data_IF_306274171669
#
_entry.id   IF_306274171669
#
_cell.length_a   1.000
_cell.length_b   1.000
_cell.length_c   1.000
_cell.angle_alpha   90.00
_cell.angle_beta   90.00
_cell.angle_gamma   90.00
#
_symmetry.space_group_name_H-M   'P 1'
#
loop_
_entity.id
_entity.type
_entity.pdbx_description
1 polymer ?
#
# COMPACT_ATOMS: atom_id res chain seq x y z
N UNK A 1 -0.67 -1.30 -15.08
CA UNK A 1 -0.87 -1.10 -13.54
C UNK A 1 0.24 -0.43 -12.66
N UNK A 2 1.52 -0.38 -13.13
CA UNK A 2 2.79 0.04 -12.62
C UNK A 2 2.35 1.58 -12.90
N UNK A 3 1.45 2.24 -14.01
CA UNK A 3 1.93 3.46 -14.19
C UNK A 3 0.91 4.22 -13.08
N UNK A 4 -0.56 3.09 -12.66
CA UNK A 4 -1.32 3.75 -11.54
C UNK A 4 -0.38 3.82 -10.70
N UNK A 5 -0.04 2.96 -10.10
CA UNK A 5 1.16 2.86 -8.47
C UNK A 5 2.55 3.55 -8.62
N UNK A 6 3.15 4.01 -9.59
CA UNK A 6 3.44 5.06 -9.53
C UNK A 6 3.42 6.42 -9.41
N UNK A 7 2.04 6.63 -10.13
CA UNK A 7 1.33 8.20 -10.02
C UNK A 7 0.21 7.90 -8.20
N UNK A 8 0.41 6.99 -8.01
CA UNK A 8 -0.31 6.93 -6.48
C UNK A 8 0.65 6.82 -5.50
N UNK A 9 2.16 7.08 -5.49
CA UNK A 9 3.28 7.10 -4.80
C UNK A 9 3.42 8.45 -5.06
N UNK A 10 3.52 9.27 -6.34
CA UNK A 10 3.45 10.47 -6.24
C UNK A 10 2.36 11.23 -5.50
N UNK A 11 1.18 10.79 -5.15
CA UNK A 11 -0.23 11.45 -4.89
C UNK A 11 0.05 11.17 -3.36
N UNK A 12 0.27 10.25 -3.16
CA UNK A 12 0.74 9.96 -1.15
C UNK A 12 1.79 10.98 -0.77
N UNK A 13 3.09 10.86 -1.57
CA UNK A 13 4.17 11.90 -1.61
C UNK A 13 3.40 13.43 -1.48
N UNK A 14 2.77 13.80 -2.22
CA UNK A 14 1.88 15.28 -2.44
C UNK A 14 1.40 15.23 -0.92
N UNK A 15 0.50 14.48 -0.80
CA UNK A 15 -0.52 14.38 0.35
C UNK A 15 0.32 15.01 1.89
N UNK A 16 1.38 13.83 1.78
CA UNK A 16 2.57 14.38 3.24
C UNK A 16 2.86 15.73 3.09
N UNK A 17 3.62 15.87 1.69
CA UNK A 17 3.91 17.76 1.77
C UNK A 17 2.79 18.58 2.39
N UNK A 18 1.61 18.45 1.90
CA UNK A 18 0.53 19.29 2.14
C UNK A 18 0.39 19.46 3.74
N UNK A 19 0.47 18.47 4.41
CA UNK A 19 0.43 18.37 5.88
C UNK A 19 1.38 18.76 6.19
N UNK A 20 2.77 18.73 5.56
CA UNK A 20 3.92 19.20 6.77
C UNK A 20 3.84 20.63 6.33
N UNK A 21 3.35 21.31 4.78
CA UNK A 21 3.05 22.88 4.36
C UNK A 21 2.35 23.36 5.34
N UNK A 22 1.38 22.06 5.74
CA UNK A 22 0.42 23.48 6.93
C UNK A 22 0.37 23.87 8.50
N UNK A 23 1.13 22.64 8.62
CA UNK A 23 1.87 23.18 10.06
C UNK A 23 2.63 24.59 9.76
N UNK A 24 3.81 24.59 8.47
CA UNK A 24 4.45 25.75 8.69
C UNK A 24 3.92 26.71 8.11
N UNK A 25 3.33 26.61 6.99
CA UNK A 25 2.53 27.92 6.60
C UNK A 25 1.07 28.08 6.88
N UNK A 26 0.50 27.17 6.88
CA UNK A 26 -1.21 26.91 7.61
C UNK A 26 -1.78 27.84 8.85
N UNK A 27 -0.69 27.57 9.81
CA UNK A 27 -1.41 27.25 11.19
C UNK A 27 -1.68 25.86 11.84
N UNK A 28 -1.14 25.05 11.15
CA UNK A 28 -1.27 24.00 11.60
C UNK A 28 -3.11 23.66 11.49
N UNK A 29 -4.05 23.82 10.47
CA UNK A 29 -5.23 23.80 10.42
C UNK A 29 -5.70 22.27 11.24
N UNK A 30 -4.92 21.09 11.01
CA UNK A 30 -5.58 20.15 10.89
C UNK A 30 -4.79 19.31 12.53
N UNK A 31 -4.12 19.89 12.92
CA UNK A 31 -3.85 19.35 14.37
C UNK A 31 -2.34 18.18 14.01
N UNK A 32 -1.79 18.46 13.24
CA UNK A 32 -0.64 17.19 12.58
C UNK A 32 0.44 17.78 13.03
N UNK A 33 0.89 16.17 13.70
CA UNK A 33 2.73 16.44 13.95
C UNK A 33 3.02 15.62 12.94
N UNK A 34 3.67 16.11 12.59
CA UNK A 34 4.87 15.64 11.19
C UNK A 34 5.72 14.84 11.62
N UNK A 35 5.86 14.17 12.72
CA UNK A 35 6.94 13.00 13.14
C UNK A 35 5.66 11.63 13.15
N UNK A 36 4.89 11.71 13.35
CA UNK A 36 4.19 10.97 13.51
C UNK A 36 2.82 10.07 12.47
N UNK A 37 2.96 10.90 11.18
CA UNK A 37 2.46 10.45 9.86
C UNK A 37 2.27 8.92 9.69
N UNK A 38 1.20 8.52 9.19
CA UNK A 38 0.84 6.77 9.04
C UNK A 38 0.33 6.69 7.58
N UNK A 39 0.56 5.87 7.00
CA UNK A 39 0.22 6.12 5.54
C UNK A 39 -0.48 4.50 5.65
N UNK A 40 -1.97 4.44 5.49
CA UNK A 40 -2.47 3.00 5.40
C UNK A 40 -3.33 3.01 4.15
N UNK A 41 -3.16 1.59 4.07
CA UNK A 41 -3.76 1.05 2.34
C UNK A 41 -4.29 0.05 2.85
N UNK A 42 -5.22 -0.51 1.92
CA UNK A 42 -6.72 -0.98 2.00
C UNK A 42 -7.25 -1.72 0.83
N UNK A 43 -7.23 -2.95 0.15
CA UNK A 43 -7.17 -3.21 -0.93
C UNK A 43 -5.91 -2.91 -2.10
N UNK A 44 -6.75 -2.21 -3.06
CA UNK A 44 -5.82 -1.18 -4.10
C UNK A 44 -4.80 -0.40 -3.45
N UNK A 45 -5.53 0.49 -2.80
CA UNK A 45 -4.82 0.83 -0.89
C UNK A 45 -3.33 0.76 -0.59
N UNK A 46 -3.43 -0.88 -0.29
CA UNK A 46 -2.36 -1.53 0.24
C UNK A 46 -0.85 -1.69 -0.95
N UNK A 47 -1.45 -2.06 -2.42
CA UNK A 47 -0.46 -1.86 -3.22
C UNK A 47 0.39 -0.43 -3.05
N UNK A 48 -0.96 0.49 -3.10
CA UNK A 48 -0.09 1.93 -2.60
C UNK A 48 1.02 2.38 -1.58
N UNK A 49 0.33 1.58 -0.10
CA UNK A 49 0.49 1.92 0.91
C UNK A 49 2.37 1.08 1.09
N UNK A 50 2.16 -0.28 0.35
CA UNK A 50 3.46 -0.71 0.00
C UNK A 50 4.75 -0.39 -1.04
N UNK A 51 4.27 0.43 -1.87
CA UNK A 51 5.06 0.97 -3.22
C UNK A 51 5.10 2.52 -2.47
N UNK A 52 4.61 2.92 -1.83
CA UNK A 52 4.88 4.53 -1.03
C UNK A 52 5.89 4.14 -0.29
N UNK A 53 6.26 2.67 0.61
CA UNK A 53 7.15 2.66 1.41
C UNK A 53 8.48 2.06 0.71
N UNK A 54 8.27 1.53 -0.38
CA UNK A 54 9.58 0.61 -0.79
C UNK A 54 9.94 1.11 -2.04
N UNK A 55 8.94 1.61 -2.88
CA UNK A 55 9.45 2.31 -4.19
C UNK A 55 10.41 3.38 -4.25
N UNK A 56 11.20 3.89 -3.73
CA UNK A 56 11.61 5.12 -3.70
C UNK A 56 12.95 5.85 -4.61
N UNK A 57 13.01 4.99 -5.89
CA UNK A 57 13.71 5.20 -6.45
C UNK A 57 13.92 5.07 -8.00
N UNK A 58 13.70 5.58 -9.25
CA UNK A 58 13.33 4.90 -10.48
C UNK A 58 14.60 3.62 -10.84
N UNK A 59 15.75 3.87 -10.26
CA UNK A 59 16.47 2.94 -10.54
C UNK A 59 16.00 1.26 -9.92
N UNK A 60 14.76 1.31 -9.15
CA UNK A 60 14.22 0.40 -8.81
C UNK A 60 13.47 -0.49 -10.03
N UNK A 61 12.69 0.08 -10.53
CA UNK A 61 11.82 -0.21 -11.72
C UNK A 61 12.40 -0.77 -12.57
N UNK A 62 13.95 0.29 -13.18
CA UNK A 62 14.68 -0.11 -13.95
C UNK A 62 15.33 -1.50 -13.78
N UNK A 63 15.56 -1.98 -12.60
CA UNK A 63 16.53 -3.39 -12.29
C UNK A 63 15.82 -4.13 -11.50
N UNK A 64 14.60 -3.94 -12.00
CA UNK A 64 13.21 -5.25 -11.29
C UNK A 64 13.80 -6.04 -11.91
N UNK A 65 14.28 -7.76 -11.08
CA UNK A 65 14.51 -8.85 -11.82
C UNK A 65 13.59 -9.10 -13.04
N UNK A 66 14.38 -9.73 -13.97
CA UNK A 66 13.36 -10.37 -15.24
C UNK A 66 13.33 -9.49 -15.94
N UNK A 67 13.51 -7.90 -15.97
CA UNK A 67 12.99 -7.25 -16.80
C UNK A 67 10.89 -7.10 -16.95
N UNK A 68 10.82 -7.22 -16.00
CA UNK A 68 9.19 -7.09 -15.08
C UNK A 68 8.57 -6.00 -15.79
N UNK A 69 9.22 -4.95 -15.59
CA UNK A 69 8.31 -3.75 -16.31
C UNK A 69 9.11 -2.72 -17.64
N UNK A 70 9.40 -4.11 -17.69
CA UNK A 70 10.19 -3.52 -19.26
C UNK A 70 9.49 -3.73 -20.49
N UNK A 71 8.74 -2.89 -21.25
CA UNK A 71 8.36 -3.81 -22.61
C UNK A 71 9.27 -4.24 -23.31
N UNK A 72 9.27 -5.08 -24.16
CA UNK A 72 9.69 -5.54 -26.03
C UNK A 72 8.76 -4.95 -27.23
N UNK A 73 8.81 -3.96 -27.99
CA UNK A 73 7.98 -3.47 -28.45
C UNK A 73 8.79 -3.92 -30.06
N UNK A 74 8.25 -4.31 -30.74
CA UNK A 74 8.55 -5.30 -32.16
C UNK A 74 9.33 -3.84 -33.10
N UNK A 75 10.55 -3.88 -33.36
CA UNK A 75 10.93 -2.35 -34.40
C UNK A 75 11.25 -1.30 -33.43
N UNK A 76 11.48 -1.75 -32.20
CA UNK A 76 11.90 -0.35 -31.22
C UNK A 76 12.97 -0.89 -30.11
N UNK A 77 12.66 -2.00 -29.84
CA UNK A 77 13.28 -2.88 -28.49
C UNK A 77 12.80 -2.41 -27.01
N UNK A 78 13.37 -2.62 -26.13
CA UNK A 78 13.18 -2.57 -24.63
C UNK A 78 13.01 -1.57 -24.30
N UNK A 79 11.59 -0.78 -23.75
CA UNK A 79 11.13 0.76 -22.95
C UNK A 79 10.42 0.10 -22.34
N UNK A 80 10.73 0.98 -21.03
CA UNK A 80 10.37 1.17 -19.69
C UNK A 80 8.86 1.50 -19.68
N UNK A 81 8.15 0.89 -18.70
CA UNK A 81 6.98 0.80 -18.91
C UNK A 81 6.92 2.29 -17.50
N UNK A 82 7.71 2.94 -17.53
CA UNK A 82 7.67 4.21 -16.63
C UNK A 82 9.24 4.88 -17.43
N UNK A 83 9.08 5.79 -17.64
CA UNK A 83 10.40 7.31 -18.13
C UNK A 83 9.82 8.39 -17.21
N UNK A 84 10.58 8.92 -16.53
CA UNK A 84 10.76 10.09 -15.99
C UNK A 84 9.99 11.16 -16.33
N UNK A 85 10.96 10.87 -17.64
CA UNK A 85 11.17 12.72 -18.20
C UNK A 85 9.68 12.93 -18.91
N UNK A 86 8.56 11.68 -18.64
CA UNK A 86 6.70 11.34 -19.24
C UNK A 86 6.12 11.50 -17.96
N UNK A 87 6.65 10.55 -16.75
CA UNK A 87 6.20 9.94 -15.77
C UNK A 87 5.87 11.00 -14.64
N UNK A 88 6.85 12.02 -14.70
CA UNK A 88 7.72 12.80 -13.43
C UNK A 88 8.76 11.87 -12.70
N UNK A 89 9.41 12.25 -11.49
CA UNK A 89 9.91 11.58 -10.49
C UNK A 89 8.99 10.74 -9.56
N UNK A 90 9.79 9.55 -9.32
CA UNK A 90 9.08 8.89 -8.22
C UNK A 90 8.50 9.33 -7.11
N UNK A 91 9.28 9.97 -6.52
CA UNK A 91 8.95 11.00 -5.53
C UNK A 91 7.71 12.03 -5.75
N UNK A 92 7.42 12.94 -7.25
CA UNK A 92 6.93 13.84 -7.67
C UNK A 92 7.10 15.18 -7.37
N UNK A 93 8.12 15.35 -7.01
CA UNK A 93 8.58 16.83 -6.93
C UNK A 93 9.78 17.54 -8.03
N UNK A 94 9.78 16.81 -9.26
CA UNK A 94 9.99 17.22 -10.36
C UNK A 94 9.45 18.31 -10.88
N UNK A 95 9.83 19.17 -12.49
CA UNK A 95 9.01 19.76 -13.46
C UNK A 95 7.80 19.10 -13.83
N UNK A 96 6.92 19.77 -14.27
CA UNK A 96 5.57 19.20 -14.60
C UNK A 96 5.98 18.15 -16.02
N UNK A 97 5.58 17.36 -15.94
CA UNK A 97 5.35 16.23 -17.53
C UNK A 97 4.39 16.23 -18.49
N UNK A 98 4.39 16.00 -19.50
CA UNK A 98 3.69 15.99 -20.63
C UNK A 98 3.70 15.02 -21.37
N UNK A 99 3.57 14.29 -21.79
CA UNK A 99 3.24 12.54 -22.63
C UNK A 99 3.70 13.63 -24.01
N UNK A 100 4.50 12.42 -24.52
CA UNK A 100 4.74 12.66 -26.10
C UNK A 100 4.00 11.53 -27.32
N UNK A 101 3.94 12.15 -28.10
CA UNK A 101 3.81 11.06 -29.26
C UNK A 101 4.80 9.90 -29.14
N UNK A 102 6.38 10.32 -28.80
CA UNK A 102 7.14 8.90 -29.34
C UNK A 102 7.37 8.48 -28.05
N UNK A 103 6.45 9.14 -26.69
CA UNK A 103 6.47 7.86 -25.50
C UNK A 103 5.68 6.53 -26.12
N UNK A 104 6.15 5.80 -26.10
CA UNK A 104 5.78 4.61 -26.55
C UNK A 104 4.44 4.00 -25.45
N UNK A 105 4.46 3.79 -24.30
CA UNK A 105 3.47 3.91 -23.81
C UNK A 105 1.93 4.30 -23.92
N UNK A 106 2.06 5.85 -24.25
CA UNK A 106 1.02 6.87 -25.38
C UNK A 106 0.18 5.65 -25.91
N UNK A 107 1.48 5.01 -27.50
CA UNK A 107 1.03 4.25 -28.45
C UNK A 107 0.27 2.80 -28.11
N UNK A 108 0.49 2.70 -26.91
CA UNK A 108 0.52 1.08 -26.28
C UNK A 108 -0.83 1.68 -25.69
N UNK A 109 -1.24 1.98 -24.49
CA UNK A 109 -1.89 2.15 -23.46
C UNK A 109 -2.92 3.90 -23.75
N UNK A 110 -2.64 4.09 -24.70
CA UNK A 110 -3.56 5.26 -25.44
C UNK A 110 -4.26 6.49 -24.62
N UNK A 111 -2.53 6.71 -23.67
CA UNK A 111 -3.00 8.43 -23.04
C UNK A 111 -2.70 9.64 -24.79
N UNK A 112 -2.97 10.57 -24.97
CA UNK A 112 -3.18 11.72 -25.71
C UNK A 112 -1.41 12.33 -25.71
N UNK A 113 -1.02 11.96 -27.05
CA UNK A 113 -0.22 13.42 -26.56
C UNK A 113 -0.65 14.81 -26.51
N UNK A 114 0.59 15.41 -25.53
CA UNK A 114 0.04 16.12 -24.77
C UNK A 114 -1.05 16.11 -23.55
N UNK A 115 -0.73 15.20 -23.36
CA UNK A 115 -1.30 14.96 -21.81
C UNK A 115 -0.37 15.20 -20.67
N UNK A 116 -0.94 16.13 -19.50
CA UNK A 116 -0.01 16.14 -18.43
C UNK A 116 -0.35 14.80 -17.83
N UNK A 117 1.09 14.28 -17.46
CA UNK A 117 0.91 13.10 -16.69
C UNK A 117 1.30 13.31 -15.32
N UNK A 118 2.75 14.22 -14.95
CA UNK A 118 2.82 14.66 -13.12
C UNK A 118 2.95 16.15 -13.50
N UNK A 119 2.02 16.96 -12.14
CA UNK A 119 2.23 17.48 -12.03
C UNK A 119 2.86 17.97 -10.24
N UNK A 120 3.94 18.61 -10.11
CA UNK A 120 4.39 18.58 -8.90
C UNK A 120 3.19 20.04 -7.94
N UNK A 121 3.39 19.55 -6.56
CA UNK A 121 3.11 19.92 -5.56
C UNK A 121 3.34 20.11 -4.14
N UNK A 122 3.65 21.17 -3.51
CA UNK A 122 4.50 21.55 -2.73
C UNK A 122 5.89 21.22 -2.46
N UNK A 123 6.72 21.41 -3.25
CA UNK A 123 7.68 20.82 -3.61
C UNK A 123 8.47 22.10 -2.86
N UNK A 124 9.32 21.39 -2.36
CA UNK A 124 10.55 21.66 -0.97
C UNK A 124 10.13 21.48 0.62
N UNK A 125 8.97 20.49 0.43
CA UNK A 125 8.35 19.82 1.92
C UNK A 125 8.84 18.12 1.89
N UNK A 126 8.91 17.91 2.78
CA UNK A 126 9.63 16.30 2.96
C UNK A 126 8.24 15.40 2.90
N UNK A 127 8.30 14.37 2.17
CA UNK A 127 7.13 13.22 1.82
C UNK A 127 7.40 12.28 2.84
N UNK A 128 8.47 11.96 3.94
CA UNK A 128 9.10 11.31 4.86
C UNK A 128 7.57 11.01 5.78
N UNK A 129 7.73 10.03 5.97
CA UNK A 129 6.58 9.29 7.51
C UNK A 129 6.86 7.91 7.96
N UNK A 130 6.11 7.99 9.55
CA UNK A 130 6.84 6.90 10.14
C UNK A 130 6.39 5.77 10.54
N UNK A 131 5.23 5.54 9.97
CA UNK A 131 4.85 3.99 10.06
C UNK A 131 4.09 3.82 8.09
N UNK A 132 4.08 2.13 7.91
CA UNK A 132 3.17 1.73 7.13
C UNK A 132 2.45 0.67 7.41
N UNK A 133 0.92 0.82 6.80
CA UNK A 133 0.19 -0.23 7.15
C UNK A 133 -0.58 -0.32 6.11
N UNK A 134 -0.60 -1.74 5.12
CA UNK A 134 -1.30 -2.20 4.24
C UNK A 134 -2.00 -3.79 4.76
N UNK A 135 -3.15 -3.67 4.42
CA UNK A 135 -4.63 -4.11 4.47
C UNK A 135 -4.58 -5.51 3.02
N UNK A 136 -4.08 -6.66 2.84
CA UNK A 136 -4.28 -7.03 1.67
C UNK A 136 -3.43 -6.16 0.78
N UNK A 137 -3.60 -6.63 -0.72
CA UNK A 137 -2.29 -6.11 -1.84
C UNK A 137 -1.12 -6.66 -1.84
N UNK A 138 -0.43 -5.64 -2.90
CA UNK A 138 0.89 -6.63 -2.74
C UNK A 138 1.84 -5.85 -3.30
N UNK A 139 3.42 -6.13 -2.99
CA UNK A 139 4.55 -5.22 -4.05
C UNK A 139 4.91 -5.88 -5.05
N UNK A 140 5.16 -4.68 -5.72
CA UNK A 140 5.28 -5.07 -7.66
C UNK A 140 6.62 -5.52 -7.51
N UNK A 141 7.39 -5.83 -6.72
CA UNK A 141 8.25 -6.41 -6.38
C UNK A 141 9.42 -6.32 -5.20
N UNK A 142 9.94 -7.28 -4.29
CA UNK A 142 10.50 -7.11 -3.45
C UNK A 142 11.92 -6.80 -2.98
N UNK A 143 12.43 -7.00 -4.78
CA UNK A 143 13.96 -6.17 -5.09
C UNK A 143 13.93 -4.57 -4.25
N UNK A 144 12.29 -4.25 -4.65
CA UNK A 144 12.26 -2.75 -3.88
C UNK A 144 12.89 -2.16 -2.75
N UNK A 145 12.48 -3.16 -1.71
CA UNK A 145 12.86 -3.09 -0.18
C UNK A 145 14.01 -2.66 -0.07
N UNK A 146 14.51 -1.80 0.78
CA UNK A 146 15.84 -1.15 0.81
C UNK A 146 15.70 -1.27 2.41
N UNK A 147 17.20 -1.53 3.32
CA UNK A 147 16.87 -1.20 4.26
C UNK A 147 16.93 0.05 5.22
N UNK A 148 16.56 0.51 6.05
CA UNK A 148 16.31 1.65 6.99
C UNK A 148 15.26 2.23 6.41
N UNK A 149 14.02 2.07 5.56
CA UNK A 149 13.05 2.30 5.35
C UNK A 149 11.59 2.06 6.57
N UNK A 150 10.81 2.13 6.51
CA UNK A 150 9.54 2.91 6.75
C UNK A 150 9.07 1.52 7.60
N UNK A 151 8.74 1.01 9.26
CA UNK A 151 8.59 -0.08 9.82
C UNK A 151 7.15 -0.43 9.06
N UNK A 152 6.77 -2.03 8.65
CA UNK A 152 5.36 -2.14 8.37
C UNK A 152 4.50 -3.12 9.10
N UNK A 153 3.20 -2.50 9.06
CA UNK A 153 1.89 -3.77 9.33
C UNK A 153 1.41 -3.74 8.80
N UNK A 154 1.33 -5.40 8.41
CA UNK A 154 0.38 -5.98 7.67
C UNK A 154 -0.35 -6.83 8.49
N UNK A 155 -1.69 -6.53 7.65
CA UNK A 155 -2.77 -7.54 7.27
C UNK A 155 -3.10 -8.04 6.28
N UNK A 156 -3.13 -9.32 5.86
CA UNK A 156 -3.69 -10.26 4.77
C UNK A 156 -4.34 -11.44 4.93
N UNK A 157 -5.60 -11.85 4.09
CA UNK A 157 -6.22 -13.19 4.41
C UNK A 157 -5.40 -13.83 3.11
N UNK A 158 -5.23 -15.01 3.56
CA UNK A 158 -4.13 -16.09 3.09
C UNK A 158 -4.60 -16.98 1.31
N UNK A 159 -5.98 -16.54 1.73
CA UNK A 159 -6.94 -17.58 0.42
C UNK A 159 -7.49 -16.43 -0.41
N UNK A 160 -6.84 -15.06 -0.35
CA UNK A 160 -7.16 -13.81 -1.33
C UNK A 160 -6.75 -14.12 -2.70
N UNK A 161 -7.95 -14.39 -3.33
CA UNK A 161 -8.10 -14.97 -5.16
C UNK A 161 -7.27 -13.58 -5.68
N UNK A 162 -7.42 -12.45 -5.52
CA UNK A 162 -6.66 -11.43 -6.21
C UNK A 162 -5.44 -10.86 -6.00
N UNK A 163 -5.14 -10.74 -4.75
CA UNK A 163 -3.60 -10.21 -4.12
C UNK A 163 -3.30 -11.46 -3.74
N UNK A 164 -1.85 -11.54 -4.08
CA UNK A 164 -1.56 -13.47 -3.42
C UNK A 164 -1.12 -12.63 -2.47
N UNK A 165 -0.96 -13.69 -1.05
CA UNK A 165 -0.34 -13.36 0.02
C UNK A 165 1.24 -13.33 -0.23
N UNK A 166 1.46 -14.46 -0.88
CA UNK A 166 3.08 -14.67 -1.19
C UNK A 166 3.48 -14.32 -2.46
N UNK A 167 4.92 -14.56 -3.21
CA UNK A 167 4.77 -13.92 -4.51
C UNK A 167 4.15 -15.10 -5.24
N UNK A 168 3.74 -14.56 -5.88
CA UNK A 168 2.40 -15.05 -7.10
C UNK A 168 2.09 -13.76 -8.26
N UNK A 169 0.77 -14.57 -8.71
CA UNK A 169 0.48 -13.85 -9.93
C UNK A 169 -1.13 -12.90 -9.10
N UNK A 170 -0.76 -11.87 -9.51
CA UNK A 170 -1.93 -10.58 -9.17
C UNK A 170 -3.11 -10.91 -10.27
N UNK A 171 -4.53 -10.99 -9.85
CA UNK A 171 -5.65 -11.03 -10.83
C UNK A 171 -6.56 -9.77 -10.64
N UNK A 172 -6.93 -9.42 -11.97
CA UNK A 172 -8.03 -8.48 -11.94
C UNK A 172 -9.38 -8.95 -12.02
N UNK A 173 -10.20 -8.61 -11.08
CA UNK A 173 -11.54 -9.13 -11.73
C UNK A 173 -11.72 -8.39 -13.03
N UNK A 174 -12.46 -9.72 -13.81
CA UNK A 174 -13.25 -9.39 -14.74
C UNK A 174 -14.60 -10.10 -15.11
N UNK A 175 -15.53 -9.88 -16.05
CA UNK A 175 -16.64 -10.64 -16.88
C UNK A 175 -16.53 -12.05 -17.06
N UNK A 176 -15.24 -12.64 -17.51
CA UNK A 176 -14.93 -13.89 -17.55
C UNK A 176 -13.85 -14.76 -16.61
N UNK A 177 -13.98 -13.60 -15.29
CA UNK A 177 -13.13 -14.24 -14.36
C UNK A 177 -11.99 -13.39 -13.68
N UNK A 178 -11.34 -13.67 -12.54
CA UNK A 178 -9.78 -13.49 -12.35
C UNK A 178 -8.93 -13.78 -13.61
N UNK A 179 -8.56 -12.62 -14.13
CA UNK A 179 -7.40 -12.80 -15.07
C UNK A 179 -5.70 -11.85 -14.61
N UNK A 180 -4.73 -12.98 -15.46
CA UNK A 180 -3.73 -12.32 -14.69
C UNK A 180 -3.28 -11.41 -15.16
N UNK A 181 -2.17 -10.50 -14.68
CA UNK A 181 -2.03 -9.60 -14.96
C UNK A 181 0.09 -8.99 -14.55
N UNK A 182 0.16 -9.56 -13.72
CA UNK A 182 1.52 -9.29 -13.32
C UNK A 182 1.78 -10.17 -11.96
N UNK A 183 2.86 -10.65 -11.79
CA UNK A 183 3.97 -11.70 -10.65
C UNK A 183 4.23 -9.83 -9.79
N UNK A 184 3.79 -10.33 -8.33
CA UNK A 184 4.06 -9.18 -7.29
C UNK A 184 3.85 -10.12 -5.79
N UNK A 185 4.30 -9.48 -4.69
CA UNK A 185 4.92 -10.26 -3.55
C UNK A 185 4.08 -9.40 -2.74
N UNK A 186 2.62 -10.27 -1.93
CA UNK A 186 2.18 -9.91 -1.09
C UNK A 186 2.47 -10.01 0.71
N UNK A 187 2.05 -9.37 2.10
CA UNK A 187 2.43 -9.49 2.98
C UNK A 187 2.99 -10.43 3.58
N UNK A 188 2.74 -11.54 3.09
CA UNK A 188 3.80 -13.34 3.89
C UNK A 188 4.93 -12.84 3.64
N UNK A 189 5.40 -12.73 2.13
CA UNK A 189 6.69 -12.59 1.39
C UNK A 189 7.58 -10.68 2.09
N UNK A 190 6.83 -9.93 2.16
CA UNK A 190 6.95 -8.79 2.61
C UNK A 190 7.59 -8.89 3.73
N UNK A 191 6.54 -9.08 4.95
CA UNK A 191 6.96 -9.46 6.80
C UNK A 191 7.91 -10.13 6.61
N UNK A 192 8.46 -11.10 6.06
CA UNK A 192 9.70 -12.13 5.93
C UNK A 192 10.74 -11.57 5.79
N UNK A 193 10.88 -10.59 4.65
CA UNK A 193 11.98 -9.83 4.16
C UNK A 193 12.40 -8.68 5.16
N UNK A 194 11.01 -7.82 5.95
CA UNK A 194 11.17 -6.90 6.99
C UNK A 194 11.56 -7.38 8.35
N UNK A 195 11.36 -8.31 8.77
CA UNK A 195 12.08 -9.35 9.85
C UNK A 195 13.42 -9.40 9.60
N UNK A 196 13.80 -10.11 8.90
CA UNK A 196 15.12 -10.94 8.20
C UNK A 196 16.26 -9.53 8.65
N UNK A 197 15.48 -8.08 7.82
CA UNK A 197 16.51 -7.12 7.91
C UNK A 197 16.17 -5.92 8.74
N UNK A 198 15.71 -7.02 10.41
CA UNK A 198 15.59 -5.63 10.96
C UNK A 198 14.27 -4.51 10.96
N UNK A 199 14.06 -4.21 10.06
CA UNK A 199 13.30 -3.35 9.53
C UNK A 199 12.19 -3.21 10.80
N UNK A 200 11.30 -4.15 11.11
CA UNK A 200 10.51 -4.06 11.93
C UNK A 200 11.01 -4.49 13.42
N UNK A 201 11.93 -3.80 14.00
CA UNK A 201 12.34 -4.74 14.79
C UNK A 201 12.06 -3.37 16.21
N UNK A 202 11.37 -2.13 16.01
CA UNK A 202 10.91 -0.92 16.60
C UNK A 202 9.61 -1.98 17.47
N UNK A 203 9.16 -2.98 16.78
CA UNK A 203 7.79 -3.41 17.57
C UNK A 203 8.53 -4.90 18.59
N UNK A 204 9.27 -4.92 18.78
CA UNK A 204 10.00 -5.73 19.79
C UNK A 204 10.03 -4.66 20.96
N UNK A 205 10.00 -3.63 21.31
CA UNK A 205 9.98 -2.67 22.02
C UNK A 205 8.32 -2.62 22.80
N UNK A 206 7.68 -3.11 22.70
CA UNK A 206 6.26 -3.55 22.95
C UNK A 206 6.61 -4.35 24.16
N UNK A 207 6.34 -3.85 25.30
CA UNK A 207 5.69 -4.20 26.91
C UNK A 207 5.35 -5.33 26.65
N UNK A 208 5.92 -6.53 27.68
CA UNK A 208 4.81 -7.69 28.18
C UNK A 208 3.67 -7.21 28.24
N UNK A 209 2.71 -8.07 27.74
CA UNK A 209 1.25 -7.96 28.29
C UNK A 209 0.06 -6.48 27.75
N UNK A 210 1.10 -5.87 26.94
CA UNK A 210 0.61 -4.35 25.74
C UNK A 210 -0.10 -5.26 24.79
N UNK A 211 0.24 -6.26 24.79
CA UNK A 211 -0.34 -6.98 22.93
C UNK A 211 -1.05 -8.00 22.90
N UNK A 212 -2.04 -7.95 23.46
CA UNK A 212 -3.22 -9.39 23.77
C UNK A 212 -3.51 -9.77 22.03
N UNK A 213 -3.79 -9.33 21.30
CA UNK A 213 -4.26 -9.51 20.15
C UNK A 213 -2.68 -10.34 18.70
N UNK A 214 -1.42 -10.38 19.20
CA UNK A 214 -0.45 -10.63 18.88
C UNK A 214 -0.43 -11.99 19.44
N UNK A 215 -1.31 -12.19 20.50
CA UNK A 215 -0.93 -13.87 21.32
C UNK A 215 -1.98 -14.67 19.71
N UNK A 216 -2.88 -14.07 19.33
CA UNK A 216 -3.40 -14.93 18.51
C UNK A 216 -2.76 -14.74 17.20
N UNK A 217 -2.15 -13.83 17.04
CA UNK A 217 -0.86 -14.20 15.77
C UNK A 217 -0.11 -15.42 15.42
N UNK A 218 -0.70 -16.67 14.26
CA UNK A 218 0.11 -17.46 14.14
C UNK A 218 1.34 -17.55 13.20
N UNK A 219 1.42 -15.97 12.58
CA UNK A 219 2.67 -16.25 11.46
C UNK A 219 3.99 -16.16 12.20
N UNK A 220 3.94 -15.93 13.39
CA UNK A 220 5.76 -15.72 14.17
C UNK A 220 6.33 -14.42 13.41
N UNK A 221 6.05 -13.37 12.54
CA UNK A 221 6.24 -12.36 12.35
C UNK A 221 6.15 -11.30 13.49
N UNK A 222 7.10 -10.26 13.45
CA UNK A 222 6.66 -8.91 14.30
C UNK A 222 5.50 -8.23 13.93
N UNK A 223 5.39 -7.76 12.78
CA UNK A 223 4.14 -7.23 12.77
C UNK A 223 3.38 -7.30 11.35
N UNK A 224 2.90 -8.91 11.25
CA UNK A 224 1.73 -9.18 10.71
C UNK A 224 0.61 -10.34 10.78
N UNK A 225 0.01 -10.21 10.65
CA UNK A 225 -1.30 -10.54 10.87
C UNK A 225 -2.13 -11.35 10.25
N UNK A 226 -1.90 -12.50 9.59
CA UNK A 226 -3.12 -13.09 8.86
C UNK A 226 -4.04 -13.71 9.06
N UNK A 227 -5.49 -13.45 8.27
CA UNK A 227 -6.74 -14.02 8.39
C UNK A 227 -6.46 -15.32 7.50
N UNK A 228 -7.13 -16.41 8.38
CA UNK A 228 -7.95 -18.13 7.58
C UNK A 228 -9.17 -18.05 7.84
N UNK A 229 -9.40 -18.65 7.08
CA UNK A 229 -10.86 -19.19 7.24
C UNK A 229 -11.95 -18.20 6.91
N UNK A 230 -11.77 -17.18 6.20
CA UNK A 230 -12.91 -15.89 6.00
C UNK A 230 -14.30 -16.33 5.95
N UNK A 231 -15.46 -15.55 6.12
CA UNK A 231 -16.55 -15.68 5.44
C UNK A 231 -16.37 -16.15 4.16
N UNK A 232 -17.36 -16.76 3.36
CA UNK A 232 -17.33 -17.23 1.97
C UNK A 232 -15.56 -16.94 1.39
N UNK A 233 -14.96 -17.24 2.01
CA UNK A 233 -13.30 -16.98 1.44
C UNK A 233 -13.10 -15.84 0.71
N UNK A 234 -13.32 -14.72 1.47
CA UNK A 234 -13.50 -13.61 1.42
C UNK A 234 -11.86 -12.96 1.48
N UNK A 235 -11.39 -12.22 0.45
CA UNK A 235 -9.92 -11.54 0.90
C UNK A 235 -10.25 -10.46 1.75
N UNK A 236 -11.50 -9.62 1.80
CA UNK A 236 -11.59 -8.70 2.40
C UNK A 236 -12.58 -9.02 3.92
N UNK A 237 -12.66 -9.87 4.93
CA UNK A 237 -13.38 -10.17 5.26
C UNK A 237 -13.99 -8.93 6.55
N UNK A 238 -13.27 -7.40 6.63
CA UNK A 238 -13.35 -6.27 7.38
C UNK A 238 -14.51 -5.67 6.44
N UNK A 239 -14.90 -5.56 5.04
CA UNK A 239 -15.63 -4.98 4.58
C UNK A 239 -17.30 -5.58 4.40
N UNK A 240 -18.38 -5.00 4.25
CA UNK A 240 -19.63 -5.52 4.44
C UNK A 240 -20.15 -4.12 3.21
N UNK A 241 -21.36 -4.68 2.75
CA UNK A 241 -22.06 -3.98 1.50
C UNK A 241 -23.25 -3.73 2.29
N UNK A 242 -24.13 -2.74 2.13
CA UNK A 242 -25.90 -2.65 2.47
C UNK A 242 -26.45 -3.47 1.96
N UNK A 243 -27.42 -4.17 2.90
CA UNK A 243 -28.17 -5.53 2.39
C UNK A 243 -29.23 -5.30 1.44
N UNK A 244 -29.82 -3.60 2.23
CA UNK A 244 -30.94 -3.23 1.29
C UNK A 244 -30.57 -3.27 -0.25
N UNK A 245 -29.14 -2.19 -0.69
CA UNK A 245 -29.12 -1.96 -1.73
C UNK A 245 -27.20 -2.64 -2.21
N UNK A 246 -27.62 -4.25 -2.44
CA UNK A 246 -26.72 -5.23 -2.72
C UNK A 246 -25.80 -5.14 -3.67
N UNK A 247 -25.49 -3.65 -3.77
CA UNK A 247 -24.90 -3.38 -5.36
C UNK A 247 -25.52 -3.11 -6.68
N UNK A 248 -25.08 -2.57 -7.65
CA UNK A 248 -25.52 -2.62 -8.83
C UNK A 248 -25.45 -4.26 -9.79
N UNK A 249 -27.11 -4.12 -10.02
CA UNK A 249 -27.07 -5.77 -10.28
C UNK A 249 -26.65 -6.94 -11.80
N UNK A 250 -25.68 -5.54 -12.07
CA UNK A 250 -25.25 -6.07 -13.30
C UNK A 250 -23.94 -6.90 -13.28
N UNK A 251 -23.14 -6.99 -12.43
CA UNK A 251 -22.12 -7.69 -11.76
C UNK A 251 -22.03 -9.07 -11.57
N UNK A 252 -21.82 -10.07 -12.45
CA UNK A 252 -21.74 -11.46 -12.37
C UNK A 252 -21.50 -12.17 -10.88
N UNK A 253 -20.09 -11.37 -10.46
CA UNK A 253 -19.48 -11.68 -9.40
C UNK A 253 -19.61 -11.81 -8.23
N UNK A 254 -21.20 -11.26 -7.89
CA UNK A 254 -21.46 -10.29 -6.54
C UNK A 254 -22.39 -11.30 -5.73
N UNK A 255 -22.70 -12.91 -5.89
CA UNK A 255 -22.84 -14.07 -4.88
C UNK A 255 -22.19 -14.18 -3.69
N UNK A 256 -21.35 -13.73 -3.66
CA UNK A 256 -20.78 -13.76 -2.17
C UNK A 256 -19.85 -12.34 -1.54
N UNK A 257 -20.71 -11.47 -1.69
CA UNK A 257 -20.81 -10.21 -1.18
C UNK A 257 -20.79 -10.13 0.41
N UNK A 258 -20.27 -10.14 1.31
CA UNK A 258 -20.24 -9.43 2.79
C UNK A 258 -21.42 -8.72 3.03
N UNK A 259 -22.76 -8.79 4.12
CA UNK A 259 -23.85 -8.11 4.06
C UNK A 259 -23.97 -7.73 5.83
N UNK A 260 -22.82 -8.81 6.45
CA UNK A 260 -22.66 -8.69 8.10
C UNK A 260 -22.19 -8.23 8.45
N UNK A 261 -22.59 -6.79 8.45
CA UNK A 261 -21.49 -5.88 9.32
C UNK A 261 -21.14 -6.04 10.92
N UNK A 262 -21.77 -6.97 11.67
CA UNK A 262 -21.51 -7.24 12.74
C UNK A 262 -20.34 -8.65 13.02
N UNK A 263 -19.97 -9.14 12.14
CA UNK A 263 -19.14 -10.35 11.30
C UNK A 263 -17.97 -9.17 11.25
N UNK A 264 -18.04 -8.07 9.76
CA UNK A 264 -16.66 -7.21 9.90
C UNK A 264 -16.07 -6.69 10.93
N UNK A 265 -17.02 -6.38 11.94
CA UNK A 265 -16.20 -5.31 13.12
C UNK A 265 -15.59 -6.30 13.90
N UNK A 266 -15.29 -7.32 13.71
CA UNK A 266 -15.22 -8.61 14.44
C UNK A 266 -13.58 -8.33 14.13
N UNK A 267 -13.63 -8.16 12.90
CA UNK A 267 -11.95 -8.39 12.16
C UNK A 267 -11.54 -7.23 12.57
N UNK A 268 -12.23 -6.05 12.39
CA UNK A 268 -11.69 -4.20 12.41
C UNK A 268 -11.12 -4.43 14.04
N UNK A 269 -11.78 -4.77 14.86
CA UNK A 269 -11.56 -4.56 16.41
C UNK A 269 -10.05 -5.64 16.11
N UNK A 270 -9.47 -6.83 15.52
CA UNK A 270 -8.45 -7.41 15.82
C UNK A 270 -7.75 -6.62 14.69
N UNK A 271 -8.13 -5.92 14.15
CA UNK A 271 -7.13 -5.15 13.28
C UNK A 271 -6.54 -4.01 13.86
N UNK A 272 -7.38 -2.99 14.67
CA UNK A 272 -7.25 -1.99 15.23
C UNK A 272 -6.48 -2.68 16.87
N UNK A 273 -6.84 -3.53 17.31
CA UNK A 273 -6.06 -3.98 18.36
C UNK A 273 -4.57 -4.78 18.08
N UNK A 274 -4.34 -5.00 17.03
CA UNK A 274 -3.27 -5.37 17.03
C UNK A 274 -2.28 -4.34 16.57
N UNK A 275 -2.79 -3.23 15.60
CA UNK A 275 -2.25 -2.12 15.01
C UNK A 275 -1.69 -1.34 16.31
N UNK A 276 -2.80 -0.98 16.83
CA UNK A 276 -2.60 0.01 18.40
C UNK A 276 -1.30 -0.41 19.11
N UNK A 277 -0.53 -1.05 19.64
CA UNK A 277 0.74 -1.51 20.33
C UNK A 277 1.97 -0.83 19.67
N UNK A 278 1.30 -1.81 17.92
CA UNK A 278 2.38 -1.08 17.11
C UNK A 278 2.81 -0.01 16.46
N UNK A 279 1.51 0.94 16.56
CA UNK A 279 1.97 2.17 15.84
C UNK A 279 1.97 2.76 17.38
N UNK A 280 1.90 2.48 18.88
CA UNK A 280 2.73 3.22 19.54
C UNK A 280 4.00 2.94 19.63
N UNK A 281 4.33 2.19 19.56
CA UNK A 281 5.72 2.15 19.33
C UNK A 281 7.27 2.61 18.46
N UNK A 282 6.33 2.98 17.05
CA UNK A 282 6.61 3.22 15.77
C UNK A 282 6.55 4.11 15.73
N UNK A 283 5.54 4.96 16.12
CA UNK A 283 5.08 6.41 16.24
C UNK A 283 5.90 7.28 17.66
N UNK A 284 7.11 6.39 18.14
CA UNK A 284 7.41 6.98 19.87
C UNK A 284 6.25 7.88 20.64
N UNK A 285 4.77 7.11 20.47
CA UNK A 285 3.62 7.16 21.51
C UNK A 285 4.10 7.12 23.35
N UNK A 286 3.55 8.07 23.89
CA UNK A 286 3.28 7.52 25.31
C UNK A 286 2.30 6.59 25.91
N UNK A 287 1.74 5.41 24.81
CA UNK A 287 0.23 5.24 25.86
C UNK A 287 0.25 3.99 27.27
N UNK A 288 1.32 4.02 27.87
CA UNK A 288 1.58 2.74 28.31
C UNK A 288 1.39 3.77 29.66
N UNK A 289 1.98 5.30 29.58
CA UNK A 289 1.83 5.79 31.24
C UNK A 289 0.04 6.53 31.26
N UNK A 290 0.01 7.16 30.24
CA UNK A 290 -1.65 7.53 30.17
C UNK A 290 -2.77 6.46 31.01
N UNK A 291 -2.94 7.10 31.96
CA UNK A 291 -4.28 6.45 32.65
C UNK A 291 -5.26 7.24 32.11
N UNK A 292 -6.08 6.79 31.26
CA UNK A 292 -7.41 7.13 31.10
C UNK A 292 -7.90 7.27 32.64
N UNK A 293 -8.10 8.56 32.87
CA UNK A 293 -9.38 8.33 33.89
C UNK A 293 -10.57 8.07 33.48
N UNK A 294 -11.10 7.55 33.06
CA UNK A 294 -12.67 7.01 32.62
C UNK A 294 -13.52 7.75 33.71
N UNK A 295 -13.74 8.83 33.42
CA UNK A 295 -14.98 9.72 33.35
C UNK A 295 -16.51 8.86 33.21
#
# INVERSE_FOLDING_TARGET
>A
MIQAAYRGVQDVNTYIRYFKKSVKELNNLHGIDTTKITVWGQGTGGYLSLASAFLNQYSEITNTPGGKWILPVQGIGNVPMIIESQNGLVNGDGPPTVSSAAYIPTAVLSFKSGDTLSVPNHVGYSSEYALTVNMGGALGDTSWITAGETPLISFHVGSDAFAPCKTGILRVPTLRGPEPVVEVSGSCDVANILDRRGMNDVFKTIPAGKDPFNAFNKTGNLAFYQFNGTPNDSGSPWEWANASVPKPLTDPNTKDCNTNAASARKYIDTIIGYFAPRACVALGLNCWSASVNAQ
#
